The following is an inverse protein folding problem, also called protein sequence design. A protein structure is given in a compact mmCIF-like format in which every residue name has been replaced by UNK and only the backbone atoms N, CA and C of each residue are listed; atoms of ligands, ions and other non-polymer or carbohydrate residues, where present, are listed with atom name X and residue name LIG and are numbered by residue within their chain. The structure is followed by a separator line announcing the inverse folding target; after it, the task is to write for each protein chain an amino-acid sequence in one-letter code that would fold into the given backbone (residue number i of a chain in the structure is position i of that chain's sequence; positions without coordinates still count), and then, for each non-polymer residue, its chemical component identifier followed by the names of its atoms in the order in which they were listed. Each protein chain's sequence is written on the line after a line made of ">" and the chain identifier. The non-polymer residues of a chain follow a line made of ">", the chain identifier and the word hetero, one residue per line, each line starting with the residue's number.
data_IF_596075160438
#
_entry.id   IF_596075160438
#
_cell.length_a   1.000
_cell.length_b   1.000
_cell.length_c   1.000
_cell.angle_alpha   90.00
_cell.angle_beta   90.00
_cell.angle_gamma   90.00
#
_symmetry.space_group_name_H-M   'P 1'
#
loop_
_entity.id
_entity.type
_entity.pdbx_description
1 polymer ?
#
# COMPACT_ATOMS: atom_id res chain seq x y z
N UNK A 1 11.92 21.87 -12.62
CA UNK A 1 11.51 20.66 -12.03
C UNK A 1 11.16 20.04 -12.30
N UNK A 2 11.78 18.53 -13.39
CA UNK A 2 10.69 17.97 -14.53
C UNK A 2 9.81 17.72 -13.50
N UNK A 3 8.35 17.44 -14.36
CA UNK A 3 7.48 16.64 -13.68
C UNK A 3 7.24 15.20 -14.14
N UNK A 4 7.33 14.08 -13.12
CA UNK A 4 7.22 12.89 -13.47
C UNK A 4 5.83 12.57 -14.22
N UNK A 5 5.44 12.07 -15.28
CA UNK A 5 4.22 11.93 -15.83
C UNK A 5 3.89 10.89 -14.32
N UNK A 6 2.15 10.64 -14.13
CA UNK A 6 1.95 9.92 -13.88
C UNK A 6 1.75 8.88 -14.27
N UNK A 7 2.64 7.46 -14.00
CA UNK A 7 2.68 6.31 -14.63
C UNK A 7 1.53 5.46 -14.47
N UNK A 8 0.31 6.05 -15.25
CA UNK A 8 -0.83 5.15 -15.09
C UNK A 8 -1.12 4.68 -16.56
N UNK A 9 -0.71 3.12 -16.91
CA UNK A 9 -0.74 2.44 -17.57
C UNK A 9 -0.99 1.57 -16.25
N UNK A 10 -2.14 1.75 -15.75
CA UNK A 10 -2.38 0.24 -14.51
C UNK A 10 -1.77 -1.05 -15.37
N UNK A 11 -1.10 -1.97 -15.39
CA UNK A 11 -0.44 -2.77 -15.47
C UNK A 11 -1.30 -3.64 -14.60
N UNK A 12 -2.61 -4.12 -14.71
CA UNK A 12 -2.63 -5.12 -13.15
C UNK A 12 -1.89 -6.66 -13.29
N UNK A 13 -0.88 -6.69 -12.32
CA UNK A 13 -0.59 -7.58 -11.52
C UNK A 13 -0.67 -8.71 -10.97
N UNK A 14 -0.34 -9.84 -10.87
CA UNK A 14 -0.69 -10.78 -9.99
C UNK A 14 0.20 -11.56 -9.12
N UNK A 15 0.31 -11.10 -7.67
CA UNK A 15 0.95 -11.90 -6.50
C UNK A 15 0.45 -13.17 -5.72
N UNK A 16 0.98 -13.67 -5.08
CA UNK A 16 0.12 -14.82 -4.51
C UNK A 16 -0.04 -14.28 -3.26
N UNK A 17 -1.84 -14.49 -3.02
CA UNK A 17 -2.34 -14.29 -1.71
C UNK A 17 -1.75 -15.09 -0.28
N UNK A 18 -2.27 -13.85 0.25
CA UNK A 18 -1.87 -14.17 1.81
C UNK A 18 -0.27 -14.19 1.89
N UNK A 19 0.47 -14.04 1.09
CA UNK A 19 1.82 -13.92 1.28
C UNK A 19 2.38 -12.38 1.00
N UNK A 20 3.55 -12.09 1.89
CA UNK A 20 4.02 -10.66 1.80
C UNK A 20 5.36 -11.21 0.57
N UNK A 21 5.37 -10.15 -0.13
CA UNK A 21 6.28 -10.44 -1.41
C UNK A 21 6.59 -9.45 -1.88
N UNK A 22 8.10 -9.23 -1.78
CA UNK A 22 9.29 -7.89 -2.35
C UNK A 22 8.91 -7.71 -3.33
N UNK A 23 8.32 -6.08 -3.93
CA UNK A 23 7.98 -5.59 -4.92
C UNK A 23 8.98 -4.51 -5.60
N UNK A 24 9.81 -4.29 -4.33
CA UNK A 24 11.18 -3.10 -4.90
C UNK A 24 12.22 -3.39 -3.43
N UNK A 25 13.27 -3.34 -4.17
CA UNK A 25 14.58 -3.43 -3.20
C UNK A 25 15.61 -2.56 -3.64
N UNK A 26 15.95 -2.10 -3.07
CA UNK A 26 17.06 -1.04 -3.26
C UNK A 26 17.44 -0.93 -1.98
N UNK A 27 19.11 -1.37 -1.66
CA UNK A 27 20.44 -1.10 -0.21
C UNK A 27 19.76 0.37 -0.08
N UNK A 28 19.32 0.13 1.67
CA UNK A 28 19.02 -0.70 2.82
C UNK A 28 17.12 -0.82 2.72
N UNK A 29 16.37 -0.53 1.74
CA UNK A 29 15.29 -1.17 1.97
C UNK A 29 14.89 -1.82 1.12
N UNK A 30 13.97 -2.48 1.88
CA UNK A 30 13.14 -3.16 0.96
C UNK A 30 11.46 -3.05 1.00
N UNK A 31 10.54 -3.27 0.11
CA UNK A 31 9.19 -2.62 -0.15
C UNK A 31 8.60 -4.40 -0.41
N UNK A 32 7.30 -4.78 0.44
CA UNK A 32 6.82 -5.71 -0.01
C UNK A 32 5.26 -5.50 0.17
N UNK A 33 4.78 -6.31 -0.85
CA UNK A 33 3.08 -6.13 -0.75
C UNK A 33 2.40 -7.32 -0.09
N UNK A 34 1.44 -7.85 0.68
CA UNK A 34 0.73 -8.64 0.61
C UNK A 34 -0.61 -8.81 0.31
N UNK A 35 -1.30 -9.37 -0.67
CA UNK A 35 -2.45 -9.32 -1.66
C UNK A 35 -3.66 -10.27 -0.67
N UNK A 36 -4.97 -10.11 -1.05
CA UNK A 36 -5.89 -10.97 -0.89
C UNK A 36 -6.99 -10.21 -1.53
N UNK A 37 -8.00 -10.95 -1.82
CA UNK A 37 -9.35 -11.19 -2.20
C UNK A 37 -10.47 -11.01 -1.09
N UNK A 38 -10.56 -9.09 -0.67
CA UNK A 38 -11.59 -8.97 0.13
C UNK A 38 -13.12 -9.38 -0.06
N UNK A 39 -13.14 -9.52 -0.68
CA UNK A 39 -14.49 -9.70 -1.81
C UNK A 39 -14.67 -11.34 -2.02
N UNK A 40 -15.70 -11.91 -1.59
CA UNK A 40 -15.94 -13.44 -2.36
C UNK A 40 -15.55 -13.44 -3.86
N UNK A 41 -14.86 -14.65 -4.26
CA UNK A 41 -15.13 -14.58 -5.66
C UNK A 41 -15.93 -14.78 -6.28
N UNK A 42 -16.85 -15.44 -5.78
CA UNK A 42 -18.23 -15.02 -6.53
C UNK A 42 -18.97 -13.67 -7.01
N UNK A 43 -18.07 -12.54 -6.20
CA UNK A 43 -18.68 -11.15 -6.47
C UNK A 43 -17.88 -10.94 -7.20
N UNK A 44 -16.05 -11.16 -6.99
CA UNK A 44 -14.99 -10.61 -7.80
C UNK A 44 -13.90 -11.72 -8.38
N UNK A 45 -13.65 -11.95 -9.63
CA UNK A 45 -12.38 -13.37 -9.72
C UNK A 45 -11.11 -12.36 -9.63
N UNK A 46 -10.22 -12.94 -9.14
CA UNK A 46 -8.56 -12.34 -9.59
C UNK A 46 -8.56 -11.26 -9.02
N UNK A 47 -8.65 -10.32 -8.42
CA UNK A 47 -8.66 -8.90 -8.10
C UNK A 47 -7.28 -9.18 -6.81
N UNK A 48 -6.29 -8.76 -6.93
CA UNK A 48 -5.20 -8.76 -6.06
C UNK A 48 -5.09 -7.47 -5.16
N UNK A 49 -6.04 -7.06 -4.24
CA UNK A 49 -6.08 -6.21 -3.14
C UNK A 49 -4.93 -5.84 -2.71
N UNK A 50 -4.29 -4.77 -2.56
CA UNK A 50 -2.66 -4.70 -1.70
C UNK A 50 -3.74 -4.32 -0.06
N UNK A 51 -4.00 -5.51 0.82
CA UNK A 51 -4.04 -5.05 1.93
C UNK A 51 -3.37 -5.34 2.78
N UNK A 52 -1.76 -5.21 2.48
CA UNK A 52 -0.68 -4.26 3.74
C UNK A 52 0.20 -4.65 2.77
N UNK A 53 1.20 -3.65 3.18
CA UNK A 53 2.85 -3.26 2.18
C UNK A 53 3.28 -3.34 4.17
N UNK A 54 4.43 -3.58 3.50
CA UNK A 54 5.75 -3.77 4.29
C UNK A 54 6.91 -3.06 3.84
N UNK A 55 7.83 -2.38 4.58
CA UNK A 55 8.74 -1.31 4.51
C UNK A 55 9.90 -2.29 5.35
N UNK A 56 10.97 -2.58 5.11
CA UNK A 56 12.04 -3.24 6.03
C UNK A 56 13.36 -2.26 5.33
N UNK A 57 13.71 -1.55 6.51
CA UNK A 57 14.86 -0.86 6.37
C UNK A 57 16.29 -1.76 7.27
N UNK A 58 17.22 -1.73 6.61
CA UNK A 58 18.44 -2.85 6.88
C UNK A 58 19.32 -1.46 7.78
N UNK A 59 19.28 -1.23 8.75
CA UNK A 59 19.50 -0.06 9.80
C UNK A 59 20.64 -0.46 10.67
N UNK A 60 21.30 -0.38 11.27
CA UNK A 60 22.62 -0.43 12.47
C UNK A 60 21.75 0.35 13.34
N UNK A 61 21.62 -0.41 14.69
CA UNK A 61 22.31 -1.94 15.40
C UNK A 61 21.01 -3.09 14.76
N UNK A 62 19.97 -2.75 14.06
CA UNK A 62 18.83 -3.21 14.27
C UNK A 62 18.34 -3.00 13.10
N UNK A 63 17.94 -4.39 11.97
CA UNK A 63 16.54 -4.39 11.09
C UNK A 63 15.37 -3.88 11.11
N UNK A 64 14.80 -2.58 11.28
CA UNK A 64 13.53 -1.68 11.15
C UNK A 64 12.44 -2.44 10.29
N UNK A 65 11.36 -2.58 10.76
CA UNK A 65 10.47 -3.24 9.87
C UNK A 65 9.20 -2.41 10.21
N UNK A 66 8.56 -1.92 9.24
CA UNK A 66 6.91 -1.38 9.48
C UNK A 66 6.16 -1.80 8.82
N UNK A 67 5.15 -2.18 9.24
CA UNK A 67 3.76 -2.45 8.58
C UNK A 67 2.60 -2.07 8.22
N UNK A 68 2.14 -1.46 7.34
CA UNK A 68 0.80 -1.05 7.31
C UNK A 68 -0.29 -2.53 6.87
N UNK A 69 -1.47 -2.24 7.54
CA UNK A 69 -2.14 -3.37 7.00
C UNK A 69 -3.54 -2.48 7.09
N UNK A 70 -4.48 -3.28 6.67
CA UNK A 70 -6.44 -2.56 6.35
C UNK A 70 -6.87 -3.35 7.70
N UNK A 71 -7.10 -2.29 8.29
CA UNK A 71 -8.59 -2.69 9.40
C UNK A 71 -9.68 -4.17 8.67
N UNK A 72 -10.16 -4.70 9.54
CA UNK A 72 -11.50 -5.69 9.14
C UNK A 72 -12.41 -4.86 8.22
N UNK A 73 -12.82 -4.95 7.00
CA UNK A 73 -13.79 -4.09 6.38
C UNK A 73 -15.09 -4.13 7.12
N UNK A 74 -15.56 -5.45 7.26
CA UNK A 74 -16.79 -5.32 8.16
C UNK A 74 -17.34 -4.65 9.60
N UNK A 75 -16.11 -4.15 10.17
CA UNK A 75 -16.01 -3.01 11.54
C UNK A 75 -16.52 -1.52 10.80
N UNK A 76 -16.44 -1.22 9.44
CA UNK A 76 -16.62 -0.34 8.91
C UNK A 76 -18.07 0.11 8.26
N UNK A 77 -18.71 -1.17 8.15
CA UNK A 77 -20.17 -1.26 7.70
C UNK A 77 -21.15 -0.44 8.07
N UNK A 78 -21.45 -0.32 9.89
CA UNK A 78 -22.13 0.52 10.72
C UNK A 78 -22.28 1.60 10.07
N UNK A 79 -22.89 2.38 10.00
CA UNK A 79 -22.58 3.98 9.79
C UNK A 79 -22.38 4.84 11.01
N UNK A 80 -21.28 5.17 12.17
CA UNK A 80 -21.66 5.78 13.18
C UNK A 80 -20.40 7.21 12.36
N UNK A 81 -21.75 7.68 11.99
CA UNK A 81 -21.69 9.60 11.40
C UNK A 81 -21.02 10.53 12.35
N UNK A 82 -20.66 9.90 13.32
CA UNK A 82 -20.70 11.21 14.63
C UNK A 82 -19.33 10.82 15.26
N UNK A 83 -18.51 9.61 14.58
CA UNK A 83 -17.13 9.59 14.77
C UNK A 83 -16.14 10.44 13.99
N UNK A 84 -15.57 11.17 14.70
CA UNK A 84 -14.67 11.91 13.85
C UNK A 84 -13.02 11.88 13.16
N UNK A 85 -12.56 12.58 12.28
CA UNK A 85 -11.08 12.18 11.65
C UNK A 85 -10.36 11.70 13.13
N UNK A 86 -9.47 10.52 12.96
CA UNK A 86 -8.31 10.19 13.74
C UNK A 86 -7.35 12.24 14.09
N UNK A 87 -7.22 12.25 15.38
CA UNK A 87 -5.95 13.70 15.17
C UNK A 87 -5.15 12.64 15.95
N UNK A 88 -3.94 13.49 16.34
CA UNK A 88 -2.54 12.63 16.83
C UNK A 88 -2.64 12.26 18.11
N UNK A 89 -2.30 10.68 17.92
CA UNK A 89 -2.72 10.10 19.57
C UNK A 89 -3.72 9.36 19.38
N UNK A 90 -4.62 9.31 18.73
CA UNK A 90 -5.81 8.28 18.15
C UNK A 90 -5.36 7.38 17.32
N UNK A 91 -5.87 6.07 17.25
CA UNK A 91 -5.66 5.06 16.40
C UNK A 91 -5.80 5.66 14.65
N UNK A 92 -5.53 4.90 13.91
CA UNK A 92 -6.44 5.01 12.36
C UNK A 92 -7.39 4.30 12.76
N UNK A 93 -8.38 4.36 11.86
CA UNK A 93 -9.65 4.13 11.89
C UNK A 93 -9.50 2.85 10.83
N UNK A 94 -9.01 2.94 9.33
CA UNK A 94 -9.04 2.25 8.37
C UNK A 94 -7.88 1.33 8.11
N UNK A 95 -6.95 1.79 8.92
CA UNK A 95 -5.42 1.01 8.44
C UNK A 95 -5.25 0.62 9.98
N UNK A 96 -3.97 -0.09 10.26
CA UNK A 96 -2.95 0.02 11.22
C UNK A 96 -1.79 -0.08 10.82
N UNK A 97 -0.98 0.84 11.09
CA UNK A 97 0.93 1.06 11.07
C UNK A 97 1.27 0.68 12.74
N UNK A 98 2.41 -0.34 12.14
CA UNK A 98 3.18 -0.62 13.22
C UNK A 98 4.92 -1.20 12.78
N UNK A 99 5.61 -0.87 13.75
CA UNK A 99 6.51 -0.79 14.06
C UNK A 99 7.60 -2.38 14.87
N UNK A 100 8.15 -2.55 14.24
CA UNK A 100 8.77 -3.98 14.96
C UNK A 100 7.23 -4.89 16.03
N UNK A 101 6.23 -4.61 15.35
CA UNK A 101 4.85 -5.43 15.64
C UNK A 101 4.14 -4.51 16.70
N UNK A 102 5.01 -2.92 17.11
CA UNK A 102 4.11 -2.50 18.00
C UNK A 102 3.28 -1.26 17.19
N UNK A 103 1.98 -1.38 17.19
CA UNK A 103 1.01 -0.31 16.69
C UNK A 103 1.28 1.35 16.82
N UNK A 104 1.19 2.00 15.87
CA UNK A 104 1.78 3.35 16.20
C UNK A 104 -0.16 3.72 16.24
N UNK A 105 -0.03 4.96 16.95
CA UNK A 105 -1.09 5.84 16.79
C UNK A 105 -1.02 7.32 15.52
N UNK A 106 -2.11 7.79 15.39
CA UNK A 106 -1.88 8.86 14.11
C UNK A 106 -1.08 9.80 15.03
N UNK A 107 -0.37 11.03 14.18
CA UNK A 107 0.79 11.77 14.07
C UNK A 107 2.00 11.24 13.51
N UNK A 108 3.09 12.23 13.70
CA UNK A 108 4.79 11.76 13.76
C UNK A 108 5.40 11.04 14.28
N UNK A 109 5.53 9.86 13.63
CA UNK A 109 7.00 9.45 14.61
C UNK A 109 8.56 9.30 13.79
N UNK A 110 9.36 9.05 14.79
CA UNK A 110 10.94 9.73 14.27
C UNK A 110 11.23 7.71 14.96
N UNK A 111 11.93 7.06 14.16
CA UNK A 111 12.51 6.25 14.38
C UNK A 111 14.16 6.16 13.58
N UNK A 112 14.71 6.39 13.65
CA UNK A 112 16.26 7.19 12.72
C UNK A 112 16.65 5.55 12.11
N UNK A 113 16.95 5.82 10.73
CA UNK A 113 16.68 7.11 9.63
C UNK A 113 14.90 7.40 9.34
N UNK A 114 14.61 6.82 9.78
CA UNK A 114 13.19 6.56 9.28
C UNK A 114 12.41 7.83 9.85
N UNK A 115 11.21 8.82 9.32
CA UNK A 115 10.22 9.64 9.68
C UNK A 115 9.03 8.58 9.39
N UNK A 116 7.77 8.40 10.49
CA UNK A 116 6.67 8.17 9.90
C UNK A 116 5.25 8.83 10.21
N UNK A 117 4.76 9.27 9.10
CA UNK A 117 3.44 9.99 9.55
C UNK A 117 2.65 9.22 9.23
N UNK A 118 1.38 9.49 10.54
CA UNK A 118 0.18 8.80 10.18
C UNK A 118 -1.40 9.51 10.45
N UNK A 119 -1.72 9.71 9.55
CA UNK A 119 -2.60 10.41 9.89
C UNK A 119 -3.92 10.55 8.90
N UNK A 120 -5.20 11.07 8.78
CA UNK A 120 -6.41 11.08 8.08
C UNK A 120 -6.27 11.86 6.97
N UNK A 121 -6.72 11.48 5.77
CA UNK A 121 -7.11 12.45 4.91
C UNK A 121 -7.77 13.95 5.15
N UNK A 122 -6.93 15.11 4.88
CA UNK A 122 -7.27 16.42 5.46
C UNK A 122 -8.58 16.98 5.02
N UNK A 123 -9.35 16.55 3.65
CA UNK A 123 -10.67 16.71 3.37
C UNK A 123 -11.69 15.57 4.18
N UNK A 124 -10.88 15.08 5.32
CA UNK A 124 -11.80 14.26 6.03
C UNK A 124 -12.80 13.71 5.24
N UNK A 125 -12.71 12.58 3.99
CA UNK A 125 -13.03 11.52 2.87
C UNK A 125 -13.42 10.31 3.95
N UNK A 126 -14.61 10.18 3.83
CA UNK A 126 -15.23 8.51 4.62
C UNK A 126 -15.03 7.49 3.86
N UNK A 127 -14.32 5.99 4.31
CA UNK A 127 -14.55 4.64 4.06
C UNK A 127 -15.73 4.14 5.17
N UNK A 128 -16.88 3.75 4.61
CA UNK A 128 -17.51 3.54 5.96
C UNK A 128 -17.81 4.52 6.86
N UNK A 129 -17.79 3.75 8.23
CA UNK A 129 -17.69 4.62 9.50
C UNK A 129 -16.20 5.34 9.49
N UNK A 130 -15.15 4.91 8.86
CA UNK A 130 -13.84 5.10 9.01
C UNK A 130 -13.77 6.42 8.38
N UNK A 131 -12.48 6.75 7.73
CA UNK A 131 -11.75 7.65 7.35
C UNK A 131 -10.85 6.90 6.53
N UNK A 132 -10.65 7.82 4.95
CA UNK A 132 -9.35 7.73 4.33
C UNK A 132 -8.25 8.24 5.56
N UNK A 133 -7.03 7.45 5.03
CA UNK A 133 -5.87 7.74 6.05
C UNK A 133 -4.57 7.58 4.93
N UNK A 134 -3.53 8.22 5.07
CA UNK A 134 -2.30 7.62 4.68
C UNK A 134 -1.47 7.45 5.94
N UNK A 135 -0.68 6.77 5.46
CA UNK A 135 1.08 6.87 6.21
C UNK A 135 1.75 7.15 4.93
N UNK A 136 2.56 8.58 5.49
CA UNK A 136 3.91 8.47 4.74
C UNK A 136 5.01 7.84 5.33
N UNK A 137 6.01 6.91 4.92
CA UNK A 137 7.03 6.59 4.78
C UNK A 137 8.31 7.28 4.10
N UNK A 138 9.32 8.31 4.70
CA UNK A 138 10.59 8.64 4.85
C UNK A 138 11.79 8.44 5.32
N UNK A 139 12.55 7.94 4.20
CA UNK A 139 14.03 8.18 4.68
C UNK A 139 14.70 8.94 3.83
N UNK A 140 16.33 8.44 4.07
CA UNK A 140 17.28 9.51 3.35
C UNK A 140 16.80 8.82 1.34
N UNK A 141 16.26 7.92 1.49
CA UNK A 141 16.45 7.17 -0.05
C UNK A 141 15.24 6.47 -0.33
N UNK A 142 14.31 6.97 0.40
CA UNK A 142 12.74 6.21 -0.01
C UNK A 142 11.88 7.51 0.38
N UNK A 143 11.08 7.99 -0.21
CA UNK A 143 9.43 8.95 0.07
C UNK A 143 8.52 8.36 -0.62
N UNK A 144 7.47 7.33 -0.01
CA UNK A 144 6.47 7.03 -0.18
C UNK A 144 4.66 7.08 0.80
N UNK A 145 3.63 6.84 -0.01
CA UNK A 145 2.43 7.34 0.74
C UNK A 145 1.68 5.69 0.45
N UNK A 146 1.10 5.28 2.01
CA UNK A 146 0.25 4.32 1.73
C UNK A 146 -1.39 4.99 1.95
N UNK A 147 -1.81 4.91 1.50
CA UNK A 147 -3.29 5.78 1.45
C UNK A 147 -4.28 4.24 1.29
N UNK A 148 -5.16 4.06 2.40
CA UNK A 148 -6.69 3.25 2.05
C UNK A 148 -7.49 3.90 1.61
N UNK A 149 -8.26 3.16 0.63
CA UNK A 149 -8.85 3.28 -0.56
C UNK A 149 -9.91 2.26 -0.48
N UNK A 150 -11.47 2.65 -1.32
CA UNK A 150 -12.37 1.78 -1.35
C UNK A 150 -12.57 1.62 -3.01
N UNK A 151 -13.23 0.66 -3.43
CA UNK A 151 -13.68 -0.31 -4.93
C UNK A 151 -14.69 0.96 -5.19
N UNK A 152 -14.59 2.04 -5.61
CA UNK A 152 -15.45 2.93 -6.37
C UNK A 152 -15.98 1.99 -7.52
N UNK A 153 -15.76 0.81 -8.47
CA UNK A 153 -15.82 0.23 -9.63
C UNK A 153 -17.31 -0.17 -8.87
N UNK A 154 -17.42 -0.55 -7.65
CA UNK A 154 -18.84 -1.52 -6.89
C UNK A 154 -19.83 -0.49 -7.11
N UNK A 155 -21.07 -0.69 -7.82
CA UNK A 155 -22.34 -0.16 -7.04
C UNK A 155 -22.96 0.06 -6.11
N UNK A 156 -22.77 -0.42 -4.87
CA UNK A 156 -23.11 -1.14 -3.73
C UNK A 156 -22.19 -0.31 -2.74
N UNK A 157 -22.85 0.21 -2.14
CA UNK A 157 -21.72 1.23 -0.55
C UNK A 157 -21.06 0.30 -0.13
N UNK A 158 -21.74 -0.74 0.41
CA UNK A 158 -21.31 -2.32 0.80
C UNK A 158 -20.21 -2.47 0.86
N UNK A 159 -20.06 -3.02 -0.83
CA UNK A 159 -19.41 -3.31 -1.31
C UNK A 159 -18.22 -2.58 -1.57
N UNK A 160 -18.32 -1.38 -1.66
CA UNK A 160 -17.22 -0.77 -2.03
C UNK A 160 -16.45 -0.91 -0.24
N UNK A 161 -16.81 -0.38 0.63
CA UNK A 161 -16.02 -0.62 2.02
C UNK A 161 -15.34 -1.91 2.14
N UNK A 162 -16.62 -3.34 1.58
CA UNK A 162 -15.83 -4.34 1.73
C UNK A 162 -14.65 -4.32 1.13
N UNK A 163 -14.46 -4.03 -0.16
CA UNK A 163 -13.26 -4.04 -1.03
C UNK A 163 -12.26 -3.22 -0.25
N UNK A 164 -12.14 -2.45 0.40
CA UNK A 164 -11.17 -1.59 1.27
C UNK A 164 -9.63 -2.62 0.81
N UNK A 165 -8.64 -1.31 0.80
CA UNK A 165 -7.69 -1.75 0.10
C UNK A 165 -6.24 -0.83 0.86
N UNK A 166 -5.39 -1.04 -0.02
CA UNK A 166 -4.23 0.16 0.27
C UNK A 166 -3.56 0.51 -1.15
N UNK A 167 -3.69 1.89 -1.39
CA UNK A 167 -3.29 2.57 -2.29
C UNK A 167 -1.45 2.57 -2.11
N UNK A 168 -0.38 2.82 -3.17
CA UNK A 168 0.75 3.21 -2.78
C UNK A 168 1.51 3.86 -3.57
N UNK A 169 2.00 5.13 -2.98
CA UNK A 169 2.29 6.09 -3.93
C UNK A 169 4.20 6.28 -3.61
N UNK A 170 4.78 6.33 -4.68
CA UNK A 170 6.14 6.59 -4.78
C UNK A 170 6.85 7.67 -5.24
N UNK A 171 7.14 8.24 -4.11
CA UNK A 171 7.68 10.08 -4.80
C UNK A 171 9.41 9.95 -5.06
N UNK A 172 10.22 9.56 -3.84
CA UNK A 172 11.43 9.31 -4.24
C UNK A 172 12.03 7.61 -3.94
N UNK A 173 12.92 7.45 -4.39
CA UNK A 173 13.46 6.09 -4.50
C UNK A 173 14.86 6.29 -5.28
N UNK A 174 15.87 5.44 -5.61
CA UNK A 174 16.71 5.50 -6.09
C UNK A 174 16.47 4.43 -7.62
N UNK A 175 16.21 4.83 -9.00
CA UNK A 175 15.59 4.39 -9.67
C UNK A 175 16.79 3.37 -10.43
N UNK A 176 17.83 3.74 -10.22
CA UNK A 176 19.25 2.71 -10.46
C UNK A 176 19.87 1.98 -9.58
N UNK A 177 19.28 1.58 -8.61
CA UNK A 177 19.60 0.60 -7.74
C UNK A 177 18.34 -0.13 -7.51
N UNK A 178 17.26 0.45 -7.74
CA UNK A 178 16.02 -0.39 -7.72
C UNK A 178 15.40 -1.57 -8.95
N UNK A 179 15.00 -3.15 -8.08
CA UNK A 179 15.01 -3.92 -8.29
C UNK A 179 13.55 -4.56 -7.98
N UNK A 180 13.42 -5.70 -8.68
CA UNK A 180 11.51 -6.57 -8.36
C UNK A 180 11.28 -6.38 -9.29
N UNK A 181 9.78 -6.50 -9.00
CA UNK A 181 8.37 -6.76 -9.77
C UNK A 181 8.25 -5.48 -10.25
N UNK A 182 8.06 -4.20 -9.28
CA UNK A 182 7.95 -3.07 -9.97
C UNK A 182 8.99 -1.97 -10.56
N UNK A 183 10.09 -1.96 -10.39
CA UNK A 183 10.74 -1.22 -11.10
C UNK A 183 11.08 -2.21 -12.86
N UNK A 184 11.00 -3.46 -12.92
CA UNK A 184 10.90 -3.91 -14.36
C UNK A 184 9.85 -3.95 -14.55
N UNK A 185 8.14 -3.70 -13.99
CA UNK A 185 7.10 -3.33 -14.63
C UNK A 185 7.07 -1.50 -15.80
N UNK A 186 7.73 -1.17 -14.39
CA UNK A 186 7.56 0.43 -14.67
C UNK A 186 9.02 0.41 -15.97
N UNK A 187 9.74 -1.07 -16.79
CA UNK A 187 10.50 -0.24 -17.31
C UNK A 187 11.99 0.34 -16.94
N UNK A 188 12.07 0.09 -15.37
CA UNK A 188 13.37 0.86 -15.28
C UNK A 188 14.61 -0.86 -14.71
N UNK A 189 14.06 -1.73 -15.11
CA UNK A 189 14.90 -3.21 -15.54
C UNK A 189 14.54 -4.11 -16.58
N UNK A 190 15.03 -4.78 -17.17
CA UNK A 190 14.22 -5.93 -18.02
C UNK A 190 13.30 -7.10 -17.11
N UNK A 191 12.24 -7.05 -17.63
CA UNK A 191 11.25 -7.86 -17.49
C UNK A 191 11.48 -9.18 -17.17
N UNK A 192 11.69 -9.56 -16.19
CA UNK A 192 11.96 -11.18 -16.08
C UNK A 192 10.57 -12.48 -16.68
N UNK A 193 11.60 -13.45 -16.09
CA UNK A 193 10.38 -14.82 -16.48
C UNK A 193 9.69 -15.02 -15.46
N UNK A 194 9.94 -14.02 -14.15
CA UNK A 194 9.73 -14.48 -13.03
C UNK A 194 7.81 -13.60 -12.71
N UNK A 195 8.45 -11.76 -13.01
CA UNK A 195 7.56 -10.93 -13.35
C UNK A 195 6.33 -10.95 -14.57
N UNK A 196 7.17 -11.76 -15.68
CA UNK A 196 5.89 -12.02 -16.53
C UNK A 196 5.08 -12.96 -16.11
N UNK A 197 5.19 -13.61 -15.20
CA UNK A 197 4.07 -14.81 -14.74
C UNK A 197 2.94 -13.76 -14.07
N UNK A 198 3.43 -12.81 -13.07
CA UNK A 198 2.61 -11.92 -12.26
C UNK A 198 1.15 -11.54 -13.73
N UNK A 199 2.06 -11.23 -14.91
CA UNK A 199 0.92 -10.70 -15.87
C UNK A 199 -0.23 -11.27 -16.33
N UNK A 200 -1.25 -10.92 -16.78
CA UNK A 200 -1.98 -11.57 -17.14
C UNK A 200 -1.61 -11.73 -19.06
N UNK A 201 -2.31 -12.95 -19.73
CA UNK A 201 -1.91 -13.64 -20.93
C UNK A 201 -1.74 -12.26 -21.83
N UNK A 202 -3.11 -11.48 -21.72
CA UNK A 202 -2.80 -10.22 -22.22
C UNK A 202 -1.72 -9.39 -22.04
N UNK A 203 -1.49 -9.12 -20.90
CA UNK A 203 -0.70 -8.10 -20.74
C UNK A 203 1.08 -8.44 -21.30
N UNK A 204 1.34 -10.02 -20.68
CA UNK A 204 2.77 -10.51 -21.48
C UNK A 204 3.01 -10.03 -22.96
N UNK A 205 1.38 -10.16 -23.60
CA UNK A 205 1.76 -10.19 -25.58
C UNK A 205 2.17 -8.72 -25.43
N UNK A 206 2.05 -7.71 -25.32
CA UNK A 206 1.98 -5.77 -25.43
C UNK A 206 3.02 -5.64 -24.87
N UNK A 207 3.80 -6.65 -23.74
CA UNK A 207 4.99 -6.08 -22.94
C UNK A 207 6.37 -7.08 -23.89
N UNK A 208 6.13 -7.86 -24.80
CA UNK A 208 7.64 -8.95 -25.64
C UNK A 208 7.23 -8.22 -26.80
#
# INVERSE_FOLDING_TARGET
>A
MPHIPAFSRLLSFFLPEGKLVPVLEQPPLTVSYRVANPVDAARHVGADWIIAVGVAVDSAPAKLYIEVTIVNPATLLQPDLTRKPPLPGAPLSTMVVSVGGLPLMAGVHAFPPVVIEAAADPRAKRIGSGFVEHVDITTAHLSMRVLSARAKKFAEPEMQVKALHLDVEFFKFDKAAARGVLPELWGLAPLSAATAKLLSPQQRSALL
#
